data_IF_782792000408
#
_entry.id   IF_782792000408
#
_cell.length_a   1.000
_cell.length_b   1.000
_cell.length_c   1.000
_cell.angle_alpha   90.00
_cell.angle_beta   90.00
_cell.angle_gamma   90.00
#
_symmetry.space_group_name_H-M   'P 1'
#
loop_
_entity.id
_entity.type
_entity.pdbx_description
1 polymer ?
#
# COMPACT_ATOMS: atom_id res chain seq x y z
N UNK A 1 -5.09 -2.63 9.15
CA UNK A 1 -4.53 -1.67 8.31
C UNK A 1 -3.06 -1.35 8.44
N UNK A 2 -3.03 -0.53 9.30
CA UNK A 2 -1.32 0.21 9.31
C UNK A 2 -0.39 -0.82 9.26
N UNK A 3 -0.21 -1.99 9.85
CA UNK A 3 0.67 -2.75 10.05
C UNK A 3 0.73 -4.05 8.84
N UNK A 4 -0.70 -3.76 8.50
CA UNK A 4 -0.58 -5.29 7.37
C UNK A 4 -0.60 -4.62 6.08
N UNK A 5 -1.20 -3.40 5.70
CA UNK A 5 -0.70 -2.40 4.27
C UNK A 5 -0.22 -1.43 4.66
N UNK A 6 1.12 -1.23 5.40
CA UNK A 6 1.36 0.45 5.87
C UNK A 6 1.91 1.02 4.74
N UNK A 7 1.46 2.43 5.10
CA UNK A 7 1.77 3.83 4.11
C UNK A 7 2.65 4.42 4.59
N UNK A 8 3.02 5.82 3.88
CA UNK A 8 4.29 6.88 4.56
C UNK A 8 3.60 7.07 5.59
N UNK A 9 4.81 7.38 6.74
CA UNK A 9 4.69 7.96 8.06
C UNK A 9 4.35 9.55 7.20
N UNK A 10 3.45 10.56 8.42
CA UNK A 10 2.83 11.98 8.24
C UNK A 10 1.66 11.70 6.77
N UNK A 11 1.19 10.66 6.36
CA UNK A 11 -0.07 10.39 5.83
C UNK A 11 -1.26 10.75 6.95
N UNK A 12 -0.83 9.59 7.51
CA UNK A 12 -2.04 9.63 9.00
C UNK A 12 -2.36 10.49 10.00
N UNK A 13 -2.78 10.97 10.92
CA UNK A 13 -3.47 11.79 11.73
C UNK A 13 -3.17 11.22 13.23
N UNK A 14 -3.24 9.80 13.04
CA UNK A 14 -3.49 8.76 14.31
C UNK A 14 -2.00 8.23 14.51
N UNK A 15 -1.97 8.07 16.40
CA UNK A 15 -0.96 7.67 16.92
C UNK A 15 -0.15 6.52 16.12
N UNK A 16 -1.41 5.29 15.85
CA UNK A 16 -1.10 3.80 15.19
C UNK A 16 -0.55 4.43 12.98
N UNK A 17 -1.19 5.63 12.95
CA UNK A 17 -0.30 5.70 11.29
C UNK A 17 0.90 6.71 11.66
N UNK A 18 1.40 7.48 12.65
CA UNK A 18 2.74 7.64 12.90
C UNK A 18 3.39 6.31 13.78
N UNK A 19 3.20 5.49 14.39
CA UNK A 19 4.05 4.16 14.76
C UNK A 19 4.26 3.26 13.67
N UNK A 20 3.36 2.73 12.89
CA UNK A 20 3.23 1.95 12.09
C UNK A 20 3.55 2.47 10.21
N UNK A 21 3.65 3.64 10.40
CA UNK A 21 4.54 4.04 9.55
C UNK A 21 5.54 3.88 8.46
N UNK A 22 6.06 3.88 7.14
CA UNK A 22 7.12 3.64 6.66
C UNK A 22 7.82 5.17 6.38
N UNK A 23 9.17 4.91 6.73
CA UNK A 23 10.04 6.16 6.39
C UNK A 23 10.57 6.51 4.99
N UNK A 24 9.92 6.39 4.08
CA UNK A 24 10.32 6.77 2.64
C UNK A 24 10.41 5.69 2.31
N UNK A 25 11.48 5.46 0.70
CA UNK A 25 11.55 4.34 -0.13
C UNK A 25 12.40 3.33 0.50
N UNK A 26 13.27 3.23 0.89
CA UNK A 26 14.51 2.96 1.40
C UNK A 26 13.90 2.11 2.33
N UNK A 27 13.44 2.13 3.48
CA UNK A 27 12.56 1.49 4.48
C UNK A 27 11.24 0.03 3.69
N UNK A 28 10.72 1.15 3.21
CA UNK A 28 9.60 0.35 2.09
C UNK A 28 10.49 -0.58 1.73
N UNK A 29 12.03 -0.58 0.76
CA UNK A 29 12.76 -1.56 0.15
C UNK A 29 13.01 -2.65 1.50
N UNK A 30 13.50 -2.25 2.24
CA UNK A 30 14.10 -3.07 3.15
C UNK A 30 12.59 -3.73 4.34
N UNK A 31 11.65 -3.51 4.07
CA UNK A 31 10.42 -3.82 4.12
C UNK A 31 10.21 -5.26 3.46
N UNK A 32 10.24 -5.13 2.20
CA UNK A 32 10.07 -5.95 0.85
C UNK A 32 11.28 -7.53 0.79
N UNK A 33 12.20 -6.69 1.41
CA UNK A 33 13.53 -7.44 1.49
C UNK A 33 13.76 -8.21 2.81
N UNK A 34 12.81 -7.95 3.98
CA UNK A 34 12.39 -8.80 5.04
C UNK A 34 12.04 -9.89 4.99
N UNK A 35 12.44 -11.29 5.74
CA UNK A 35 12.10 -12.55 5.19
C UNK A 35 10.71 -12.81 5.63
N UNK A 36 10.05 -12.25 6.10
CA UNK A 36 9.03 -12.74 6.83
C UNK A 36 7.82 -11.41 6.58
N UNK A 37 8.22 -10.10 6.46
CA UNK A 37 7.37 -8.90 6.51
C UNK A 37 7.21 -9.17 4.79
N UNK A 38 7.89 -8.89 3.57
CA UNK A 38 7.63 -9.39 2.07
C UNK A 38 6.71 -9.86 1.64
N UNK A 39 7.46 -11.36 1.89
CA UNK A 39 6.42 -12.34 1.25
C UNK A 39 4.91 -12.18 2.13
N UNK A 40 4.53 -11.64 3.47
CA UNK A 40 3.30 -11.26 3.86
C UNK A 40 2.59 -10.72 3.51
N UNK A 41 3.56 -9.46 3.02
CA UNK A 41 2.74 -8.41 2.22
C UNK A 41 2.66 -8.37 0.63
N UNK A 42 3.05 -9.82 0.06
CA UNK A 42 2.98 -9.67 -0.91
C UNK A 42 1.94 -11.00 -0.60
N UNK A 43 1.77 -11.94 0.04
CA UNK A 43 0.32 -12.68 -0.17
C UNK A 43 -0.44 -12.22 0.27
N UNK A 44 -0.87 -11.50 1.16
CA UNK A 44 -1.96 -10.26 1.08
C UNK A 44 -2.58 -9.78 0.57
N UNK A 45 -1.91 -8.95 -0.72
CA UNK A 45 -1.79 -8.75 -1.55
C UNK A 45 -2.49 -9.06 -2.96
N UNK A 46 -1.73 -10.53 -3.53
CA UNK A 46 -2.68 -11.42 -3.97
C UNK A 46 -3.94 -12.06 -3.41
N UNK A 47 -4.15 -12.47 -1.92
CA UNK A 47 -5.28 -13.02 -1.54
C UNK A 47 -6.58 -11.74 -1.65
N UNK A 48 -5.90 -10.59 -1.65
CA UNK A 48 -7.31 -9.01 -1.55
C UNK A 48 -7.57 -9.12 -3.30
N UNK A 49 -6.60 -9.27 -4.21
CA UNK A 49 -6.97 -9.44 -5.89
C UNK A 49 -7.90 -10.18 -6.21
N UNK A 50 -8.05 -11.47 -5.71
CA UNK A 50 -9.23 -12.24 -5.48
C UNK A 50 -10.51 -11.85 -5.62
N UNK A 51 -10.60 -11.09 -5.01
CA UNK A 51 -12.08 -9.71 -4.70
C UNK A 51 -11.98 -8.60 -5.69
N UNK A 52 -11.43 -8.76 -6.85
CA UNK A 52 -11.11 -7.56 -8.19
C UNK A 52 -12.47 -7.37 -8.63
N UNK A 53 -13.51 -7.61 -8.48
CA UNK A 53 -14.66 -7.67 -8.99
C UNK A 53 -15.85 -6.64 -7.73
N UNK A 54 -15.23 -6.37 -6.82
CA UNK A 54 -15.47 -5.66 -5.39
C UNK A 54 -15.36 -4.42 -5.43
N UNK A 55 -16.10 -3.44 -5.06
CA UNK A 55 -15.47 -1.97 -4.39
C UNK A 55 -14.30 -2.35 -3.39
N UNK A 56 -13.34 -1.24 -3.70
CA UNK A 56 -12.31 -1.81 -2.41
C UNK A 56 -13.13 -1.14 -1.43
N UNK A 57 -13.59 0.03 -0.80
CA UNK A 57 -14.29 0.20 0.55
C UNK A 57 -15.40 -0.71 0.86
N UNK A 58 -15.73 -1.72 -0.29
CA UNK A 58 -16.74 -2.62 0.82
C UNK A 58 -15.85 -3.77 1.37
N UNK A 59 -14.79 -4.25 0.39
CA UNK A 59 -13.73 -4.67 0.89
C UNK A 59 -12.96 -4.50 2.19
N UNK A 60 -12.63 -3.35 2.45
CA UNK A 60 -11.96 -2.88 3.30
C UNK A 60 -12.66 -2.09 4.45
N UNK A 61 -13.94 -1.95 4.56
CA UNK A 61 -14.92 -1.65 5.33
C UNK A 61 -14.86 -0.22 5.08
N UNK A 62 -14.13 0.62 4.55
CA UNK A 62 -14.67 2.12 4.83
C UNK A 62 -13.89 2.99 3.41
N UNK A 63 -14.46 3.96 3.15
CA UNK A 63 -13.12 5.05 2.40
C UNK A 63 -12.04 5.21 2.82
N UNK A 64 -11.73 5.38 3.94
CA UNK A 64 -10.71 6.16 4.52
C UNK A 64 -9.68 4.52 4.35
N UNK A 65 -10.01 3.52 4.81
CA UNK A 65 -9.33 1.76 4.62
C UNK A 65 -8.73 1.76 3.02
N UNK A 66 -9.95 2.04 2.06
CA UNK A 66 -9.44 1.92 0.65
C UNK A 66 -8.60 2.98 0.27
N UNK A 67 -8.61 4.23 0.94
CA UNK A 67 -7.25 5.26 0.81
C UNK A 67 -6.21 5.20 1.04
N UNK A 68 -6.19 4.37 1.99
CA UNK A 68 -4.65 3.69 2.97
C UNK A 68 -4.06 3.11 1.80
N UNK A 69 -5.11 1.72 1.90
CA UNK A 69 -4.14 0.70 0.64
C UNK A 69 -4.03 1.68 -0.21
N UNK A 70 -4.86 2.14 -1.43
CA UNK A 70 -4.21 2.81 -2.70
C UNK A 70 -2.81 3.54 -2.46
N UNK A 71 -2.54 4.42 -0.86
CA UNK A 71 -1.37 4.65 -0.37
C UNK A 71 -0.55 3.99 -0.37
N UNK A 72 -0.28 2.57 -0.05
CA UNK A 72 0.15 1.33 0.61
C UNK A 72 0.94 0.95 -0.85
N UNK A 73 -0.38 0.70 -1.83
CA UNK A 73 -0.07 0.05 -3.38
C UNK A 73 1.31 1.13 -4.10
N UNK A 74 0.62 2.07 -3.68
CA UNK A 74 1.53 3.50 -4.41
C UNK A 74 3.60 3.32 -3.89
N UNK A 75 3.04 3.06 -2.42
CA UNK A 75 4.29 3.04 -2.07
C UNK A 75 5.60 1.59 -2.45
N UNK A 76 5.03 0.62 -1.81
CA UNK A 76 5.26 -0.45 -2.81
C UNK A 76 5.50 -0.40 -3.99
N UNK A 77 4.84 -0.49 -4.67
CA UNK A 77 4.99 -0.22 -6.07
C UNK A 77 6.40 0.25 -6.68
N UNK A 78 6.40 1.68 -6.02
CA UNK A 78 7.51 2.18 -6.32
C UNK A 78 8.84 1.48 -5.31
N UNK A 79 8.85 1.05 -4.20
CA UNK A 79 9.36 0.27 -3.95
C UNK A 79 10.18 -0.96 -4.75
N UNK A 80 9.27 -1.59 -5.37
CA UNK A 80 9.40 -3.11 -5.62
C UNK A 80 10.15 -2.72 -7.50
N UNK A 81 9.82 -1.33 -7.88
CA UNK A 81 10.75 -1.27 -9.04
C UNK A 81 10.11 -1.66 -10.02
N UNK A 82 9.32 -2.85 -10.40
CA UNK A 82 8.77 -3.55 -11.16
C UNK A 82 7.19 -4.01 -11.08
N UNK A 83 6.65 -4.63 -12.37
CA UNK A 83 5.34 -4.93 -12.12
C UNK A 83 5.00 -6.06 -11.37
N UNK A 84 3.65 -5.86 -10.59
CA UNK A 84 3.28 -6.83 -9.45
C UNK A 84 2.23 -6.88 -8.94
N UNK A 85 1.86 -7.64 -8.03
CA UNK A 85 0.60 -7.49 -6.92
C UNK A 85 -0.25 -5.52 -6.59
N UNK A 86 1.30 -4.82 -6.42
CA UNK A 86 1.28 -3.73 -5.96
C UNK A 86 0.34 -3.00 -7.17
N UNK A 87 1.24 -3.12 -8.09
CA UNK A 87 0.32 -2.62 -9.75
C UNK A 87 -0.90 -3.03 -10.09
N UNK A 88 -1.24 -4.24 -9.53
CA UNK A 88 -2.76 -4.93 -10.01
C UNK A 88 -3.84 -4.18 -9.11
N UNK A 89 -3.21 -4.41 -7.74
CA UNK A 89 -4.81 -3.56 -7.24
C UNK A 89 -4.54 -2.20 -7.31
N UNK A 90 -3.74 -1.25 -7.99
CA UNK A 90 -3.61 0.14 -8.39
C UNK A 90 -4.33 -0.29 -9.80
N UNK A 91 -4.44 -0.61 -10.37
CA UNK A 91 -5.06 -1.28 -11.82
C UNK A 91 -6.67 -1.74 -11.43
N UNK A 92 -6.80 -2.52 -10.93
CA UNK A 92 -8.13 -3.48 -10.25
C UNK A 92 -8.45 -2.71 -9.95
N UNK A 93 -8.50 -1.84 -8.23
CA UNK A 93 -9.24 -1.10 -7.47
C UNK A 93 -9.60 0.53 -7.58
N UNK A 94 -8.36 0.65 -8.47
CA UNK A 94 -8.10 2.53 -8.15
C UNK A 94 -7.95 2.86 -9.80
N UNK A 95 -8.11 1.98 -10.99
CA UNK A 95 -8.01 2.12 -11.95
C UNK A 95 -6.77 3.28 -12.55
N UNK A 96 -5.82 2.45 -11.81
CA UNK A 96 -4.57 2.77 -11.99
C UNK A 96 -4.14 3.96 -11.92
N UNK A 97 -5.27 4.62 -10.90
CA UNK A 97 -4.83 6.04 -10.16
C UNK A 97 -4.01 5.28 -9.15
N UNK A 98 -2.67 6.30 -9.09
CA UNK A 98 -1.43 5.86 -7.89
C UNK A 98 -1.97 7.42 -6.90
N UNK A 99 -1.35 7.08 -5.46
CA UNK A 99 -1.73 8.09 -4.49
C UNK A 99 -0.79 9.05 -4.50
N UNK A 100 -1.56 10.25 -5.23
CA UNK A 100 -0.54 11.46 -5.22
C UNK A 100 0.05 12.02 -4.16
N UNK A 101 -0.08 11.97 -3.14
CA UNK A 101 0.56 12.51 -2.31
C UNK A 101 1.32 11.77 -1.71
N UNK A 102 1.10 9.86 -1.73
CA UNK A 102 2.76 9.63 -1.46
C UNK A 102 3.67 9.23 -2.81
N UNK A 103 3.16 9.99 -4.11
CA UNK A 103 4.13 10.28 -5.19
C UNK A 103 4.81 11.53 -4.97
N UNK A 104 4.31 12.69 -4.26
CA UNK A 104 4.58 14.23 -3.84
C UNK A 104 6.02 13.47 -2.45
N UNK A 105 5.70 12.98 -1.62
CA UNK A 105 6.42 12.56 -0.14
C UNK A 105 7.19 11.89 -1.13
N UNK A 106 7.87 10.70 -1.81
CA UNK A 106 8.82 10.37 -2.81
C UNK A 106 9.68 11.10 -3.75
N UNK A 107 9.34 12.00 -4.18
CA UNK A 107 9.80 13.09 -5.10
C UNK A 107 9.52 12.70 -6.82
N UNK A 108 8.48 11.79 -6.31
CA UNK A 108 8.26 11.05 -7.92
C UNK A 108 6.98 11.46 -8.84
#
# INVERSE_FOLDING_TARGET
MWFIFPQLKGLGRSVNADRYGINGLTEAREYLADPILGPRLVRISEALLIHSNMRPDAIMGSAVDAMKLRSSATLFEAASGKPGPFTDILECFFGGMRCLKTLEMLGT
#
